data_IF_491262363063
#
_entry.id   IF_491262363063
#
_cell.length_a   1.000
_cell.length_b   1.000
_cell.length_c   1.000
_cell.angle_alpha   90.00
_cell.angle_beta   90.00
_cell.angle_gamma   90.00
#
_symmetry.space_group_name_H-M   'P 1'
#
loop_
_entity.id
_entity.type
_entity.pdbx_description
1 polymer ?
#
# COMPACT_ATOMS: atom_id res chain seq x y z
N UNK A 1 -17.69 -2.22 7.69
CA UNK A 1 -17.10 -3.05 7.39
C UNK A 1 -17.62 -4.10 8.40
N UNK A 2 -18.61 -5.23 8.42
CA UNK A 2 -18.93 -6.35 9.37
C UNK A 2 -18.58 -7.90 9.06
N UNK A 3 -17.71 -8.01 10.21
CA UNK A 3 -17.03 -9.51 10.21
C UNK A 3 -18.29 -9.91 11.06
N UNK A 4 -19.06 -11.37 11.07
CA UNK A 4 -19.76 -11.94 11.76
C UNK A 4 -18.96 -13.66 12.09
N UNK A 5 -18.81 -13.93 13.45
CA UNK A 5 -18.79 -15.15 13.76
C UNK A 5 -19.96 -16.21 14.20
N UNK A 6 -19.66 -17.38 13.46
CA UNK A 6 -20.76 -18.27 14.02
C UNK A 6 -19.73 -19.68 14.42
N UNK A 7 -20.22 -20.26 15.40
CA UNK A 7 -19.84 -21.56 15.75
C UNK A 7 -20.92 -22.50 14.62
N UNK A 8 -20.28 -23.79 14.66
CA UNK A 8 -20.77 -24.59 14.00
C UNK A 8 -20.04 -25.76 14.52
N UNK A 9 -21.08 -26.10 15.56
CA UNK A 9 -21.24 -27.83 16.58
C UNK A 9 -20.44 -28.78 15.13
N UNK A 10 -19.42 -29.18 15.86
CA UNK A 10 -18.61 -30.51 14.99
C UNK A 10 -18.42 -30.35 13.65
N UNK A 11 -18.14 -29.15 13.61
CA UNK A 11 -17.06 -28.54 12.08
C UNK A 11 -16.39 -27.62 12.63
N UNK A 12 -16.61 -26.62 12.92
CA UNK A 12 -15.77 -25.47 13.26
C UNK A 12 -15.78 -23.83 13.49
N UNK A 13 -15.83 -23.47 13.10
CA UNK A 13 -16.41 -21.65 13.03
C UNK A 13 -16.53 -21.39 11.52
N UNK A 14 -17.32 -20.60 11.39
CA UNK A 14 -17.73 -19.42 10.32
C UNK A 14 -17.79 -18.22 10.41
N UNK A 15 -16.66 -17.82 9.83
CA UNK A 15 -16.57 -16.15 9.38
C UNK A 15 -16.71 -15.41 8.20
N UNK A 16 -17.99 -14.75 8.42
CA UNK A 16 -18.73 -13.72 7.27
C UNK A 16 -17.94 -12.24 6.97
N UNK A 17 -17.74 -11.79 6.28
CA UNK A 17 -17.10 -10.46 5.58
C UNK A 17 -18.55 -10.02 4.79
N UNK A 18 -18.48 -8.80 4.90
CA UNK A 18 -19.31 -7.94 4.00
C UNK A 18 -18.26 -7.05 4.01
N UNK A 19 -18.14 -6.43 2.77
CA UNK A 19 -16.39 -5.50 2.20
C UNK A 19 -17.40 -4.21 1.99
N UNK A 20 -16.66 -3.29 1.75
CA UNK A 20 -17.23 -1.39 1.94
C UNK A 20 -17.64 -2.16 0.15
N UNK A 21 -17.19 -2.39 -0.51
CA UNK A 21 -18.27 -3.05 -2.07
C UNK A 21 -19.23 -3.83 -2.09
N UNK A 22 -19.68 -4.29 -1.01
CA UNK A 22 -20.86 -5.14 -0.95
C UNK A 22 -20.82 -6.36 -1.30
N UNK A 23 -19.36 -6.99 -1.58
CA UNK A 23 -18.72 -8.45 -2.06
C UNK A 23 -18.88 -9.18 -0.64
N UNK A 24 -19.21 -10.30 -0.58
CA UNK A 24 -19.53 -11.44 0.80
C UNK A 24 -18.61 -12.46 0.86
N UNK A 25 -17.39 -13.00 1.45
CA UNK A 25 -16.68 -13.74 1.87
C UNK A 25 -17.09 -14.77 2.89
N UNK A 26 -17.60 -15.75 2.73
CA UNK A 26 -17.59 -16.89 4.24
C UNK A 26 -16.40 -17.75 4.17
N UNK A 27 -15.58 -18.13 5.32
CA UNK A 27 -14.53 -18.56 5.53
C UNK A 27 -15.03 -19.62 6.68
N UNK A 28 -15.31 -20.92 6.52
CA UNK A 28 -15.06 -21.84 7.48
C UNK A 28 -13.67 -22.13 7.80
N UNK A 29 -13.65 -22.30 9.18
CA UNK A 29 -12.54 -22.94 9.87
C UNK A 29 -13.04 -24.20 10.12
N UNK A 30 -12.18 -25.52 9.98
CA UNK A 30 -12.47 -26.95 10.13
C UNK A 30 -11.95 -27.06 11.80
N UNK A 31 -12.27 -28.00 12.46
CA UNK A 31 -11.78 -28.75 13.67
C UNK A 31 -10.56 -29.32 13.37
N UNK A 32 -10.54 -29.82 11.76
CA UNK A 32 -9.25 -30.09 11.15
C UNK A 32 -7.98 -29.93 10.59
N UNK A 33 -8.50 -28.60 10.89
CA UNK A 33 -7.45 -27.20 10.07
C UNK A 33 -7.63 -26.94 8.80
N UNK A 34 -8.09 -27.50 7.94
CA UNK A 34 -8.93 -26.78 6.86
C UNK A 34 -9.55 -25.93 6.71
N UNK A 35 -9.39 -24.91 5.58
CA UNK A 35 -10.06 -23.82 5.69
C UNK A 35 -11.12 -24.02 4.57
N UNK A 36 -11.91 -23.86 4.00
CA UNK A 36 -13.05 -23.83 3.20
C UNK A 36 -13.53 -22.00 3.06
N UNK A 37 -13.30 -21.41 2.18
CA UNK A 37 -13.77 -19.78 1.72
C UNK A 37 -14.46 -20.06 0.40
N UNK A 38 -15.82 -19.23 1.03
CA UNK A 38 -17.00 -19.19 0.03
C UNK A 38 -16.72 -17.93 -0.66
N UNK A 39 -16.86 -17.74 -1.80
CA UNK A 39 -17.29 -16.64 -2.84
C UNK A 39 -18.71 -16.25 -3.49
N UNK A 40 -19.39 -15.40 -2.81
CA UNK A 40 -20.74 -14.96 -3.44
C UNK A 40 -21.07 -13.80 -4.81
N UNK A 41 -22.09 -14.25 -5.29
CA UNK A 41 -22.17 -12.75 -6.26
C UNK A 41 -22.50 -11.79 -5.67
N UNK A 42 -22.12 -10.61 -5.81
CA UNK A 42 -22.66 -9.37 -6.00
C UNK A 42 -24.18 -8.63 -5.46
N UNK A 43 -24.65 -8.37 -4.35
CA UNK A 43 -25.96 -7.95 -3.69
C UNK A 43 -26.40 -9.58 -4.09
N UNK A 44 -26.09 -10.78 -4.55
CA UNK A 44 -27.10 -12.00 -3.70
C UNK A 44 -25.57 -13.10 -3.04
N UNK A 45 -26.23 -12.97 -1.77
CA UNK A 45 -26.09 -13.82 -0.96
C UNK A 45 -26.36 -15.06 -0.43
N UNK A 46 -27.37 -15.43 -0.90
CA UNK A 46 -28.02 -16.88 -0.51
C UNK A 46 -26.85 -18.29 -0.68
N UNK A 47 -27.21 -17.86 -2.15
CA UNK A 47 -25.64 -19.43 -2.67
C UNK A 47 -24.05 -19.12 -3.07
N UNK A 48 -23.23 -19.69 -2.51
CA UNK A 48 -22.09 -19.47 -3.41
C UNK A 48 -21.53 -19.55 -4.64
N UNK A 49 -21.01 -18.69 -5.47
CA UNK A 49 -21.14 -18.83 -7.00
C UNK A 49 -19.61 -19.56 -6.93
N UNK A 50 -18.92 -20.06 -5.81
CA UNK A 50 -17.31 -20.50 -5.97
C UNK A 50 -17.35 -20.81 -4.21
N UNK A 51 -16.23 -22.20 -4.38
CA UNK A 51 -15.39 -22.43 -3.18
C UNK A 51 -14.09 -22.89 -3.21
N UNK A 52 -13.20 -22.71 -2.76
CA UNK A 52 -11.79 -23.24 -2.80
C UNK A 52 -11.60 -23.69 -1.09
N UNK A 53 -11.28 -24.39 -1.38
CA UNK A 53 -10.34 -25.56 0.12
C UNK A 53 -9.00 -25.75 0.06
N UNK A 54 -8.50 -25.09 1.69
CA UNK A 54 -7.31 -24.89 1.40
C UNK A 54 -6.68 -25.63 2.82
N UNK A 55 -5.47 -26.00 2.77
CA UNK A 55 -4.80 -26.90 3.79
C UNK A 55 -4.14 -25.74 4.48
N UNK A 56 -3.63 -26.12 5.70
CA UNK A 56 -2.89 -25.24 7.04
C UNK A 56 -2.29 -24.33 6.11
N UNK A 57 -1.40 -24.89 5.69
CA UNK A 57 0.18 -24.13 4.54
C UNK A 57 -0.32 -23.20 3.82
N UNK A 58 -1.79 -23.51 2.65
CA UNK A 58 -1.80 -22.79 1.81
C UNK A 58 -2.63 -21.74 1.98
N UNK A 59 -3.38 -22.08 3.11
CA UNK A 59 -4.30 -20.99 4.26
C UNK A 59 -3.06 -20.02 4.86
N UNK A 60 -2.34 -20.43 5.53
CA UNK A 60 -0.92 -19.53 5.58
C UNK A 60 -0.49 -18.85 4.71
N UNK A 61 0.15 -19.13 3.83
CA UNK A 61 0.51 -18.37 2.76
C UNK A 61 -0.60 -17.27 1.71
N UNK A 62 -1.73 -17.66 1.77
CA UNK A 62 -2.57 -16.93 1.44
C UNK A 62 -2.83 -15.80 2.15
N UNK A 63 -3.19 -16.10 3.29
CA UNK A 63 -3.46 -14.79 4.91
C UNK A 63 -2.04 -14.22 4.99
N UNK A 64 -0.61 -14.63 4.43
CA UNK A 64 0.36 -13.49 4.45
C UNK A 64 0.56 -12.99 3.36
N UNK A 65 0.04 -13.39 2.60
CA UNK A 65 -0.38 -12.53 0.95
C UNK A 65 -1.13 -11.36 1.09
N UNK A 66 -2.71 -11.37 1.57
CA UNK A 66 -3.49 -10.63 2.47
C UNK A 66 -2.87 -9.69 3.17
N UNK A 67 -2.19 -10.35 4.34
CA UNK A 67 -1.73 -9.21 5.28
C UNK A 67 -0.65 -8.40 4.42
N UNK A 68 -0.24 -8.36 3.51
CA UNK A 68 0.60 -8.07 2.71
C UNK A 68 2.82 -7.97 3.00
N UNK A 69 2.40 -9.52 3.82
CA UNK A 69 4.19 -9.64 3.93
C UNK A 69 4.61 -9.65 2.96
N UNK A 70 4.39 -10.29 2.06
CA UNK A 70 5.16 -10.54 0.60
C UNK A 70 5.59 -9.39 -0.61
N UNK A 71 4.53 -8.39 -0.26
CA UNK A 71 4.01 -6.90 -0.81
C UNK A 71 2.86 -6.41 -0.23
N UNK A 72 3.62 -4.97 0.18
CA UNK A 72 2.33 -4.20 0.78
C UNK A 72 2.54 -2.81 -0.69
N UNK A 73 1.49 -2.60 -0.99
CA UNK A 73 0.97 -1.64 -1.86
C UNK A 73 1.73 -0.50 -1.34
N UNK A 74 2.89 0.83 -2.04
CA UNK A 74 3.05 1.48 -1.44
C UNK A 74 1.60 2.75 -1.57
N UNK A 75 1.23 3.44 -0.58
CA UNK A 75 0.10 4.13 -0.76
C UNK A 75 -0.54 4.66 0.96
N UNK A 76 0.18 5.95 1.18
CA UNK A 76 -0.39 6.71 1.85
C UNK A 76 1.03 6.99 2.41
N UNK A 77 2.37 6.67 2.15
CA UNK A 77 3.17 7.18 3.27
C UNK A 77 5.04 7.47 1.80
N UNK A 78 4.23 7.45 0.32
CA UNK A 78 5.51 7.49 -0.62
C UNK A 78 5.60 8.60 -1.48
N UNK A 79 5.94 9.65 -0.83
CA UNK A 79 6.95 10.86 -1.20
C UNK A 79 8.36 10.60 -1.06
N UNK A 80 8.52 9.70 -0.85
CA UNK A 80 9.95 9.00 -1.03
C UNK A 80 9.49 7.65 -1.69
N UNK A 81 10.34 7.95 -3.27
CA UNK A 81 9.94 6.61 -4.10
C UNK A 81 11.68 6.15 -3.64
N UNK A 82 11.40 5.35 -3.47
CA UNK A 82 12.60 4.12 -2.92
C UNK A 82 13.04 3.18 -3.78
N UNK A 83 13.48 4.04 -5.36
CA UNK A 83 14.10 3.35 -6.09
C UNK A 83 15.42 2.57 -4.87
N UNK A 84 15.48 1.36 -4.59
CA UNK A 84 16.60 0.72 -3.67
C UNK A 84 18.45 1.33 -3.65
N UNK A 85 18.60 2.41 -4.64
CA UNK A 85 20.21 3.33 -3.60
C UNK A 85 19.49 4.71 -4.99
N UNK A 86 18.05 4.90 -4.40
CA UNK A 86 17.85 6.87 -4.70
C UNK A 86 17.14 7.24 -3.74
N UNK A 87 17.85 8.27 -3.09
CA UNK A 87 16.51 9.12 -1.93
C UNK A 87 16.24 10.20 -2.18
N UNK A 88 14.88 10.37 -2.86
CA UNK A 88 14.05 11.80 -2.71
C UNK A 88 13.96 12.32 -1.29
N UNK A 89 14.81 13.42 -1.27
CA UNK A 89 14.19 14.24 -0.25
C UNK A 89 13.63 15.64 -0.48
N UNK A 90 12.51 16.18 0.08
CA UNK A 90 12.14 17.80 0.32
C UNK A 90 12.55 18.63 1.24
N UNK A 91 13.35 19.82 0.80
CA UNK A 91 14.54 20.52 1.81
C UNK A 91 13.66 22.08 1.57
N UNK A 92 12.70 22.11 2.44
CA UNK A 92 12.62 23.80 2.84
C UNK A 92 13.44 24.68 2.94
N UNK A 93 14.00 25.86 1.68
CA UNK A 93 14.65 26.63 1.81
C UNK A 93 14.10 27.85 2.37
N UNK A 94 14.94 28.05 4.06
CA UNK A 94 14.86 29.27 4.56
C UNK A 94 14.83 30.18 3.64
N UNK A 95 14.31 31.32 4.21
CA UNK A 95 15.06 32.99 3.58
C UNK A 95 15.82 33.08 4.41
N UNK A 96 16.71 32.89 4.96
CA UNK A 96 17.89 33.02 4.75
C UNK A 96 19.09 32.34 5.07
N UNK A 97 18.71 31.08 3.64
CA UNK A 97 19.58 30.03 3.09
C UNK A 97 20.67 31.09 2.35
N UNK A 98 22.06 30.61 2.54
CA UNK A 98 22.95 30.97 1.23
C UNK A 98 22.34 30.74 -0.13
N UNK A 99 21.17 29.68 -0.01
CA UNK A 99 21.15 29.10 -1.25
C UNK A 99 19.85 30.55 -1.89
N UNK A 100 19.36 31.48 -1.25
CA UNK A 100 18.49 32.35 -1.68
C UNK A 100 18.95 33.06 -2.33
N UNK A 101 18.34 33.64 -3.42
CA UNK A 101 19.17 34.48 -4.87
C UNK A 101 20.43 34.35 -5.67
N UNK A 102 20.54 32.88 -5.33
CA UNK A 102 21.16 32.33 -6.44
C UNK A 102 20.65 30.90 -7.47
N UNK A 103 21.62 31.31 -8.18
CA UNK A 103 20.88 30.47 -9.39
C UNK A 103 21.45 28.76 -8.89
N UNK A 104 20.98 27.89 -9.47
CA UNK A 104 20.85 26.78 -9.32
C UNK A 104 23.00 25.88 -9.93
N UNK A 105 23.59 27.06 -10.89
CA UNK A 105 24.38 26.98 -10.89
C UNK A 105 25.48 27.70 -10.17
N UNK A 106 25.21 28.96 -9.65
CA UNK A 106 26.25 29.59 -8.92
C UNK A 106 26.07 28.50 -7.52
N UNK A 107 25.05 28.25 -7.07
CA UNK A 107 25.02 27.75 -5.35
C UNK A 107 25.55 26.16 -5.49
N UNK A 108 26.02 25.62 -6.89
CA UNK A 108 26.91 24.48 -7.34
C UNK A 108 26.34 22.92 -6.31
N UNK A 109 24.98 22.99 -5.81
CA UNK A 109 24.57 21.64 -5.37
C UNK A 109 25.31 20.70 -5.47
N UNK A 110 25.25 19.90 -6.49
CA UNK A 110 25.91 18.79 -7.08
C UNK A 110 27.38 18.72 -6.90
N UNK A 111 28.01 19.70 -6.78
CA UNK A 111 29.39 19.65 -6.77
C UNK A 111 29.44 19.46 -5.44
N UNK A 112 29.00 20.00 -4.37
CA UNK A 112 29.63 20.18 -3.13
C UNK A 112 28.32 19.28 -2.15
N UNK A 113 27.44 18.61 -2.43
CA UNK A 113 26.65 17.48 -2.13
C UNK A 113 26.67 16.03 -2.64
N UNK A 114 26.53 16.50 -3.94
CA UNK A 114 26.31 15.23 -5.30
C UNK A 114 24.56 14.73 -5.02
N UNK A 115 24.16 15.76 -4.60
CA UNK A 115 22.59 15.74 -4.81
C UNK A 115 22.09 16.57 -6.22
N UNK A 116 21.29 15.57 -6.58
CA UNK A 116 20.48 16.60 -8.12
C UNK A 116 19.01 16.75 -7.87
N UNK A 117 19.31 18.23 -7.94
CA UNK A 117 17.97 18.99 -7.86
C UNK A 117 17.12 18.47 -8.70
N UNK A 118 16.10 17.76 -8.92
CA UNK A 118 14.68 17.40 -9.92
C UNK A 118 13.73 18.55 -10.27
N UNK A 119 13.48 19.33 -8.87
CA UNK A 119 12.29 20.21 -8.88
C UNK A 119 12.41 21.37 -7.90
N UNK A 120 11.86 22.43 -8.58
CA UNK A 120 11.84 23.55 -7.76
C UNK A 120 10.37 23.93 -7.13
N UNK A 121 10.14 24.12 -6.56
CA UNK A 121 8.42 24.40 -5.34
C UNK A 121 8.47 25.89 -5.13
N UNK A 122 7.89 27.04 -5.67
CA UNK A 122 7.30 28.09 -4.71
C UNK A 122 6.24 28.40 -4.86
N UNK A 123 5.67 28.46 -3.66
CA UNK A 123 4.52 28.86 -3.80
C UNK A 123 3.75 27.58 -4.36
N UNK A 124 2.47 27.87 -5.52
CA UNK A 124 1.89 26.95 -6.38
C UNK A 124 2.40 27.00 -7.34
N UNK A 125 3.36 27.16 -7.62
CA UNK A 125 4.31 27.13 -8.57
C UNK A 125 5.01 25.82 -8.81
N UNK A 126 5.56 24.72 -9.34
CA UNK A 126 6.54 23.92 -9.44
C UNK A 126 7.14 23.41 -10.74
N UNK A 127 8.25 23.79 -10.98
CA UNK A 127 9.23 23.80 -11.92
C UNK A 127 10.15 22.58 -12.15
N UNK A 128 10.05 21.86 -13.42
CA UNK A 128 10.50 20.97 -12.91
C UNK A 128 11.59 20.59 -14.14
N UNK A 129 12.26 19.89 -13.75
CA UNK A 129 13.71 19.83 -14.53
C UNK A 129 14.42 21.09 -14.83
N UNK A 130 14.79 22.13 -13.27
CA UNK A 130 15.06 23.50 -13.70
C UNK A 130 16.75 23.59 -14.66
N UNK A 131 16.38 24.70 -15.16
CA UNK A 131 17.61 24.65 -16.04
C UNK A 131 18.54 25.47 -15.36
N UNK A 132 19.79 25.84 -15.67
CA UNK A 132 21.08 25.92 -14.72
C UNK A 132 21.05 27.36 -14.04
N UNK A 133 20.24 28.01 -14.78
CA UNK A 133 19.98 29.64 -14.59
C UNK A 133 18.90 29.98 -13.25
N UNK A 134 17.76 29.00 -13.06
CA UNK A 134 17.17 28.84 -12.14
C UNK A 134 17.45 29.32 -10.82
#
# INVERSE_FOLDING_TARGET
>A
MKLKETDLPGIGKKFSIITSHNDKIDVIIYINGKRELFIFEKDDYDEPVANVVLNEEEANQLGSILMGVYFKPETEKTKECLLKNLVIEWIEVDKNSPLVNHSLKDSQIRQKTGAIVISIIRGDKTIINPPPDE
#
